data_IF_257499647733
#
_entry.id   IF_257499647733
#
_cell.length_a   1.000
_cell.length_b   1.000
_cell.length_c   1.000
_cell.angle_alpha   90.00
_cell.angle_beta   90.00
_cell.angle_gamma   90.00
#
_symmetry.space_group_name_H-M   'P 1'
#
loop_
_entity.id
_entity.type
_entity.pdbx_description
1 polymer ?
#
# COMPACT_ATOMS: atom_id res chain seq x y z
N UNK A 1 -0.42 -22.01 4.21
CA UNK A 1 0.20 -20.46 3.89
C UNK A 1 -1.32 -19.89 3.28
N UNK A 2 -2.13 -18.88 4.16
CA UNK A 2 -2.95 -17.95 3.72
C UNK A 2 -2.63 -16.99 2.62
N UNK A 3 -3.40 -16.84 1.80
CA UNK A 3 -3.76 -15.76 1.02
C UNK A 3 -4.70 -14.57 1.02
N UNK A 4 -4.59 -13.11 0.79
CA UNK A 4 -5.86 -12.66 0.99
C UNK A 4 -6.10 -12.66 -0.50
N UNK A 5 -8.16 -12.09 -0.04
CA UNK A 5 -8.89 -12.57 -1.35
C UNK A 5 -8.45 -11.08 -2.22
N UNK A 6 -8.50 -11.32 -3.68
CA UNK A 6 -7.78 -10.77 -4.39
C UNK A 6 -9.22 -9.71 -4.80
N UNK A 7 -10.42 -10.39 -5.00
CA UNK A 7 -12.05 -9.32 -4.40
C UNK A 7 -12.00 -8.32 -4.16
N UNK A 8 -11.15 -8.11 -3.04
CA UNK A 8 -11.21 -6.72 -2.29
C UNK A 8 -10.69 -5.71 -2.88
N UNK A 9 -9.46 -5.64 -3.60
CA UNK A 9 -9.24 -4.64 -4.83
C UNK A 9 -9.87 -4.25 -5.83
N UNK A 10 -10.60 -5.39 -6.51
CA UNK A 10 -11.61 -4.96 -7.26
C UNK A 10 -13.06 -4.22 -6.47
N UNK A 11 -13.45 -4.52 -5.23
CA UNK A 11 -14.25 -3.44 -4.67
C UNK A 11 -13.73 -2.38 -4.41
N UNK A 12 -12.61 -2.02 -4.14
CA UNK A 12 -11.99 -0.70 -4.04
C UNK A 12 -11.84 -0.25 -4.85
N UNK A 13 -11.86 -0.96 -6.67
CA UNK A 13 -12.36 0.43 -7.73
C UNK A 13 -13.14 -0.01 -7.75
N UNK A 14 -14.55 -0.41 -7.96
CA UNK A 14 -15.70 -0.32 -7.95
C UNK A 14 -16.51 1.17 -7.64
N UNK A 15 -16.61 1.51 -8.95
CA UNK A 15 -17.10 3.12 -8.66
C UNK A 15 -18.57 3.40 -7.97
N UNK A 16 -19.19 2.28 -7.72
CA UNK A 16 -20.25 2.05 -6.65
C UNK A 16 -19.99 1.83 -5.49
N UNK A 17 -18.62 2.34 -4.97
CA UNK A 17 -18.44 2.33 -3.56
C UNK A 17 -17.53 3.61 -3.28
N UNK A 18 -17.60 4.37 -4.56
CA UNK A 18 -17.35 5.83 -4.05
C UNK A 18 -16.14 5.66 -3.54
N UNK A 19 -15.08 5.29 -4.01
CA UNK A 19 -14.14 5.35 -2.94
C UNK A 19 -12.70 6.20 -4.05
N UNK A 20 -12.61 6.86 -3.61
CA UNK A 20 -11.37 7.46 -4.17
C UNK A 20 -10.62 7.16 -4.34
N UNK A 21 -9.93 6.84 -6.14
CA UNK A 21 -8.42 6.37 -5.82
C UNK A 21 -7.08 7.08 -5.73
N UNK A 22 -5.74 6.82 -5.37
CA UNK A 22 -4.85 8.29 -5.68
C UNK A 22 -4.56 8.28 -6.85
N UNK A 23 -5.26 8.22 -7.75
CA UNK A 23 -4.97 8.49 -9.04
C UNK A 23 -5.71 9.58 -9.12
N UNK A 24 -6.99 9.66 -8.53
CA UNK A 24 -8.28 10.92 -8.84
C UNK A 24 -7.71 12.02 -8.06
N UNK A 25 -6.80 12.05 -7.31
CA UNK A 25 -6.50 13.04 -6.07
C UNK A 25 -5.12 13.42 -6.54
N UNK A 26 -4.33 13.60 -7.76
CA UNK A 26 -3.09 13.77 -7.91
C UNK A 26 -2.02 12.92 -7.13
N UNK A 27 -2.17 11.43 -6.69
CA UNK A 27 -1.34 11.48 -6.01
C UNK A 27 -1.34 11.89 -4.43
N UNK A 28 -1.91 12.53 -3.85
CA UNK A 28 -1.72 12.81 -1.92
C UNK A 28 -2.51 11.42 -0.89
N UNK A 29 -3.38 11.23 -2.04
CA UNK A 29 -4.75 10.29 -1.15
C UNK A 29 -3.95 8.63 -0.85
N UNK A 30 -4.38 8.56 0.45
CA UNK A 30 -4.08 6.79 0.83
C UNK A 30 -5.01 6.66 1.82
N UNK A 31 -5.55 5.31 1.33
CA UNK A 31 -6.43 4.65 1.88
C UNK A 31 -5.68 3.11 2.08
N UNK A 32 -7.06 2.70 3.52
CA UNK A 32 -6.40 1.34 3.96
C UNK A 32 -7.73 0.41 3.84
N UNK A 33 -7.97 -0.23 3.14
CA UNK A 33 -9.37 -1.04 3.83
C UNK A 33 -8.97 -2.31 4.38
N UNK A 34 -9.66 -2.78 5.27
CA UNK A 34 -9.78 -3.98 6.41
C UNK A 34 -11.00 -4.65 5.99
N UNK A 35 -10.99 -5.67 5.51
CA UNK A 35 -12.50 -6.70 4.72
C UNK A 35 -12.21 -8.16 5.60
N UNK A 36 -13.50 -8.56 5.98
CA UNK A 36 -14.16 -9.12 6.53
C UNK A 36 -14.69 -10.57 5.45
N UNK A 37 -13.41 -11.19 4.61
CA UNK A 37 -13.47 -12.02 3.81
C UNK A 37 -12.86 -13.32 4.12
N UNK A 38 -13.93 -14.41 3.27
CA UNK A 38 -12.60 -15.89 3.32
C UNK A 38 -11.42 -15.58 2.65
N UNK A 39 -10.33 -15.88 3.09
CA UNK A 39 -9.51 -15.61 2.63
C UNK A 39 -8.58 -17.64 1.85
N UNK A 40 -8.49 -17.23 0.59
CA UNK A 40 -7.93 -18.54 0.39
C UNK A 40 -6.54 -19.03 1.11
N UNK A 41 -6.21 -20.35 1.40
CA UNK A 41 -5.08 -20.79 1.47
C UNK A 41 -4.75 -22.21 0.96
N UNK A 42 -3.34 -22.16 1.12
CA UNK A 42 -3.05 -23.50 0.40
C UNK A 42 -2.27 -24.39 1.80
N UNK A 43 -2.43 -25.29 1.51
CA UNK A 43 -2.07 -26.54 2.80
C UNK A 43 -0.73 -27.44 1.76
N UNK A 44 -0.25 -27.33 1.98
CA UNK A 44 1.11 -28.47 1.27
C UNK A 44 2.19 -28.96 2.32
N UNK A 45 1.48 -30.49 2.59
CA UNK A 45 2.71 -31.06 3.71
C UNK A 45 3.40 -32.04 2.61
N UNK A 46 4.46 -32.24 3.11
CA UNK A 46 5.72 -33.26 1.95
C UNK A 46 6.34 -34.27 3.37
N UNK A 47 6.14 -35.11 2.82
CA UNK A 47 7.23 -35.99 3.15
C UNK A 47 8.52 -36.14 2.86
N UNK A 48 9.82 -35.81 3.43
CA UNK A 48 10.97 -35.91 2.46
C UNK A 48 11.89 -36.97 3.36
N UNK A 49 12.84 -37.23 2.85
CA UNK A 49 14.07 -38.66 2.73
C UNK A 49 13.85 -39.73 3.05
N UNK A 50 12.49 -39.88 1.76
CA UNK A 50 11.59 -41.08 1.97
C UNK A 50 12.68 -42.56 0.89
N UNK A 51 12.65 -43.43 1.55
CA UNK A 51 13.75 -44.53 0.80
C UNK A 51 12.69 -45.26 -0.55
N UNK A 52 13.27 -45.64 -1.40
CA UNK A 52 12.84 -46.34 -2.34
C UNK A 52 11.60 -47.43 -2.10
N UNK A 53 11.59 -48.33 -1.44
CA UNK A 53 10.98 -49.39 -0.85
C UNK A 53 10.14 -49.01 -0.25
N UNK A 54 9.98 -47.61 0.87
CA UNK A 54 8.89 -47.24 0.96
C UNK A 54 7.91 -46.66 -0.33
N UNK A 55 8.11 -46.14 -1.49
CA UNK A 55 7.74 -45.72 -2.15
C UNK A 55 6.69 -46.93 -2.78
N UNK A 56 7.38 -48.63 -2.98
CA UNK A 56 7.32 -49.24 -3.55
C UNK A 56 5.85 -49.66 -3.81
N UNK A 57 4.85 -49.63 -2.84
CA UNK A 57 3.29 -49.53 -3.07
C UNK A 57 2.45 -48.13 -3.91
N UNK A 58 3.26 -47.01 -3.91
CA UNK A 58 2.67 -46.20 -5.04
C UNK A 58 3.43 -46.43 -6.08
N UNK A 59 4.47 -47.25 -6.59
CA UNK A 59 4.75 -47.11 -8.04
C UNK A 59 4.74 -47.82 -8.93
N UNK A 60 3.98 -48.16 -10.02
CA UNK A 60 3.04 -49.21 -10.78
C UNK A 60 4.38 -49.83 -11.24
N UNK A 61 5.25 -49.18 -11.87
CA UNK A 61 6.49 -49.72 -12.63
C UNK A 61 7.08 -51.36 -10.95
N UNK A 62 7.13 -50.90 -9.86
CA UNK A 62 7.92 -51.61 -8.93
C UNK A 62 6.20 -52.71 -8.53
N UNK A 63 5.32 -52.95 -8.85
CA UNK A 63 4.21 -54.16 -8.79
C UNK A 63 4.66 -54.93 -9.55
N UNK A 64 4.20 -56.57 -8.62
CA UNK A 64 4.50 -57.84 -9.11
C UNK A 64 3.99 -57.94 -10.46
N UNK A 65 2.85 -57.50 -10.56
CA UNK A 65 2.04 -57.46 -11.57
C UNK A 65 1.65 -56.39 -12.87
N UNK A 66 3.19 -55.42 -12.85
CA UNK A 66 3.28 -54.60 -13.73
C UNK A 66 3.30 -54.87 -15.46
N UNK A 67 2.47 -54.24 -15.74
CA UNK A 67 3.15 -54.14 -17.40
C UNK A 67 4.38 -53.24 -18.04
N UNK A 68 5.27 -53.37 -17.93
CA UNK A 68 6.50 -52.81 -18.75
C UNK A 68 6.71 -52.79 -20.15
N UNK A 69 7.03 -52.04 -20.68
CA UNK A 69 7.16 -50.27 -20.12
C UNK A 69 5.55 -49.84 -19.76
N UNK A 70 5.85 -49.11 -18.68
CA UNK A 70 4.74 -48.25 -18.41
C UNK A 70 4.56 -47.65 -19.19
N UNK A 71 2.88 -47.29 -19.63
CA UNK A 71 2.31 -46.19 -21.19
C UNK A 71 1.25 -45.21 -20.11
N UNK A 72 2.10 -44.19 -19.85
CA UNK A 72 1.48 -43.11 -18.87
C UNK A 72 0.15 -42.64 -19.94
N UNK A 73 -0.06 -42.73 -20.63
CA UNK A 73 -1.11 -42.49 -21.65
C UNK A 73 -2.53 -43.39 -21.11
N UNK A 74 -2.09 -44.72 -20.98
CA UNK A 74 -3.21 -45.70 -20.03
C UNK A 74 -3.04 -45.84 -18.93
N UNK A 75 -2.44 -45.21 -18.12
CA UNK A 75 -1.86 -45.49 -16.98
C UNK A 75 -3.09 -45.67 -15.66
N UNK A 76 -4.13 -45.20 -15.56
CA UNK A 76 -5.19 -45.71 -14.69
C UNK A 76 -6.20 -46.83 -15.54
N UNK A 77 -5.83 -47.29 -16.46
CA UNK A 77 -6.26 -48.37 -16.91
C UNK A 77 -5.33 -49.45 -16.82
N UNK A 78 -4.40 -49.31 -16.78
CA UNK A 78 -3.11 -50.60 -16.59
C UNK A 78 -3.48 -51.02 -14.86
N UNK A 79 -3.77 -49.86 -13.95
CA UNK A 79 -3.67 -50.19 -12.69
C UNK A 79 -5.59 -49.95 -12.03
N UNK A 80 -6.04 -51.15 -12.71
CA UNK A 80 -6.63 -51.81 -12.33
C UNK A 80 -6.86 -52.59 -11.07
N UNK A 81 -6.88 -52.09 -9.92
CA UNK A 81 -7.10 -53.00 -8.83
C UNK A 81 -8.18 -52.90 -8.12
N UNK A 82 -8.37 -54.40 -7.69
CA UNK A 82 -9.41 -55.09 -7.12
C UNK A 82 -9.66 -53.95 -5.67
N UNK A 83 -8.38 -53.32 -4.80
CA UNK A 83 -8.51 -52.28 -3.78
C UNK A 83 -8.10 -51.33 -4.39
N UNK A 84 -8.54 -50.09 -4.17
CA UNK A 84 -8.55 -48.98 -4.18
C UNK A 84 -7.10 -48.45 -3.23
N UNK A 85 -7.07 -48.83 -2.22
CA UNK A 85 -6.21 -48.51 -0.90
C UNK A 85 -5.14 -49.31 -0.54
N UNK A 86 -4.64 -49.96 -2.03
CA UNK A 86 -3.21 -50.42 -2.07
C UNK A 86 -2.93 -51.41 -1.03
N UNK A 87 -3.71 -52.09 -0.27
CA UNK A 87 -3.64 -52.38 0.99
C UNK A 87 -2.91 -51.81 2.31
N UNK A 88 -2.71 -50.42 1.85
CA UNK A 88 -2.61 -49.59 2.98
C UNK A 88 -1.17 -49.21 2.67
N UNK A 89 -0.40 -47.86 3.06
CA UNK A 89 1.07 -47.06 2.90
C UNK A 89 1.17 -46.96 3.99
N UNK A 90 2.34 -46.70 3.92
CA UNK A 90 3.07 -46.17 5.50
C UNK A 90 2.93 -44.62 5.56
N UNK A 91 2.38 -44.15 3.79
CA UNK A 91 2.05 -42.69 4.33
C UNK A 91 0.50 -42.17 4.12
N UNK A 92 -0.28 -42.87 4.68
CA UNK A 92 -1.71 -43.23 4.47
C UNK A 92 -2.10 -42.46 5.80
N UNK A 93 -1.56 -42.21 6.89
CA UNK A 93 -1.64 -41.57 8.60
C UNK A 93 -1.00 -40.13 8.08
N UNK A 94 -0.38 -40.10 7.51
CA UNK A 94 0.10 -38.55 6.54
C UNK A 94 -0.99 -37.64 6.07
N UNK A 95 -1.14 -38.42 4.79
CA UNK A 95 -1.94 -37.74 3.58
C UNK A 95 -3.69 -37.87 3.79
N UNK A 96 -4.01 -38.56 5.13
CA UNK A 96 -5.02 -39.15 5.35
C UNK A 96 -6.01 -39.89 4.24
N UNK A 97 -4.94 -40.77 3.72
CA UNK A 97 -5.28 -41.71 2.76
C UNK A 97 -5.69 -43.02 3.68
N UNK A 98 -7.03 -43.56 2.69
CA UNK A 98 -7.22 -45.05 3.22
C UNK A 98 -8.72 -44.82 3.38
N UNK A 99 -9.27 -45.86 3.78
CA UNK A 99 -10.75 -45.66 3.82
C UNK A 99 -11.47 -45.34 5.34
N UNK A 100 -10.50 -45.18 6.20
CA UNK A 100 -11.23 -44.52 7.58
C UNK A 100 -11.16 -43.13 7.84
N UNK A 101 -10.53 -42.73 6.31
CA UNK A 101 -10.52 -40.86 6.17
C UNK A 101 -11.24 -40.02 5.33
N UNK A 102 -12.31 -41.61 4.42
CA UNK A 102 -12.91 -41.05 3.57
C UNK A 102 -12.75 -42.04 1.89
N UNK A 103 -14.20 -41.58 1.74
CA UNK A 103 -14.50 -43.01 0.41
C UNK A 103 -13.90 -42.49 -1.14
N UNK A 104 -13.37 -41.67 -0.78
CA UNK A 104 -12.49 -40.90 -2.11
C UNK A 104 -10.87 -40.17 -1.69
N UNK A 105 -10.22 -40.75 -0.85
CA UNK A 105 -9.11 -40.63 -0.60
C UNK A 105 -8.32 -41.60 -0.90
N UNK A 106 -7.82 -41.82 -1.95
CA UNK A 106 -7.25 -42.93 -2.65
C UNK A 106 -5.68 -42.31 -2.69
N UNK A 107 -4.77 -43.53 -2.07
CA UNK A 107 -3.50 -43.00 -2.38
C UNK A 107 -2.80 -42.54 -3.91
N UNK A 108 -2.10 -41.98 -3.71
CA UNK A 108 -1.10 -41.37 -5.58
C UNK A 108 -0.54 -42.79 -5.44
N UNK A 109 -0.92 -42.68 -6.77
CA UNK A 109 -0.10 -43.88 -8.19
C UNK A 109 1.10 -42.96 -9.03
N UNK A 110 1.92 -43.43 -9.13
CA UNK A 110 2.91 -42.63 -9.94
C UNK A 110 3.50 -44.30 -10.83
N UNK A 111 3.07 -43.65 -12.18
CA UNK A 111 4.16 -44.85 -13.04
C UNK A 111 5.41 -45.39 -12.90
N UNK A 112 6.34 -44.50 -12.59
CA UNK A 112 7.67 -44.72 -12.08
C UNK A 112 8.37 -43.79 -11.45
N UNK A 113 8.78 -44.26 -10.59
CA UNK A 113 10.16 -43.30 -9.74
C UNK A 113 10.71 -42.12 -11.04
N UNK A 114 10.81 -41.08 -10.23
CA UNK A 114 11.94 -40.26 -11.00
C UNK A 114 13.22 -40.21 -10.92
N UNK A 115 13.87 -39.72 -12.14
CA UNK A 115 15.05 -39.34 -12.39
C UNK A 115 15.58 -38.26 -11.51
N UNK A 116 16.91 -38.01 -11.02
CA UNK A 116 17.08 -37.16 -9.89
C UNK A 116 16.89 -35.81 -11.01
N UNK A 117 16.65 -34.35 -9.78
CA UNK A 117 16.23 -33.45 -10.60
C UNK A 117 15.06 -33.13 -11.32
N UNK A 118 14.28 -34.56 -11.14
CA UNK A 118 13.04 -34.70 -11.41
C UNK A 118 11.32 -34.76 -10.68
N UNK A 119 10.49 -34.59 -11.28
CA UNK A 119 8.79 -34.49 -10.49
C UNK A 119 8.47 -34.95 -11.83
N UNK A 120 7.58 -35.74 -10.80
CA UNK A 120 6.33 -36.51 -11.61
C UNK A 120 5.02 -36.40 -10.40
N UNK A 121 4.01 -35.69 -11.52
CA UNK A 121 2.62 -35.42 -10.23
C UNK A 121 1.73 -36.52 -10.80
N UNK A 122 1.24 -36.77 -9.84
CA UNK A 122 0.00 -37.46 -9.71
C UNK A 122 -1.62 -36.37 -9.84
N UNK A 123 -1.86 -36.33 -10.56
CA UNK A 123 -3.40 -35.41 -10.99
C UNK A 123 -4.33 -36.07 -11.43
N UNK A 124 -4.62 -37.42 -10.86
CA UNK A 124 -5.51 -37.98 -11.79
C UNK A 124 -6.60 -37.53 -11.33
N UNK A 125 -7.30 -37.10 -12.51
CA UNK A 125 -8.67 -36.52 -13.10
C UNK A 125 -9.92 -37.45 -13.37
N UNK A 126 -9.76 -38.39 -12.98
CA UNK A 126 -10.29 -39.59 -13.64
C UNK A 126 -11.27 -40.63 -12.40
N UNK A 127 -11.39 -39.91 -11.23
CA UNK A 127 -11.74 -40.65 -10.06
C UNK A 127 -13.27 -40.13 -9.75
N UNK A 128 -13.71 -40.83 -9.04
CA UNK A 128 -15.16 -40.11 -8.54
C UNK A 128 -14.99 -38.81 -7.99
N UNK A 129 -15.96 -37.85 -7.78
CA UNK A 129 -15.91 -36.62 -7.03
C UNK A 129 -15.29 -36.65 -5.58
N UNK A 130 -14.41 -35.83 -5.29
CA UNK A 130 -14.14 -36.16 -3.57
C UNK A 130 -12.60 -35.84 -3.78
N UNK A 131 -12.07 -35.52 -4.48
CA UNK A 131 -10.79 -36.05 -4.13
C UNK A 131 -10.10 -33.89 -4.17
N UNK A 132 -9.31 -33.77 -2.96
CA UNK A 132 -9.06 -32.33 -2.64
C UNK A 132 -7.29 -31.67 -2.16
N UNK A 133 -7.09 -32.84 -3.33
CA UNK A 133 -5.58 -32.81 -3.30
C UNK A 133 -4.52 -33.30 -4.66
N UNK A 134 -3.28 -32.76 -4.97
CA UNK A 134 -2.74 -33.36 -6.14
C UNK A 134 -1.13 -33.63 -5.28
N UNK A 135 -0.45 -34.51 -5.96
CA UNK A 135 1.00 -35.14 -5.50
C UNK A 135 1.50 -34.95 -6.40
N UNK A 136 2.82 -34.54 -5.77
CA UNK A 136 3.58 -34.42 -6.07
C UNK A 136 5.27 -35.17 -5.53
N UNK A 137 5.79 -35.95 -6.85
CA UNK A 137 7.12 -37.14 -6.14
C UNK A 137 8.52 -36.29 -6.77
N UNK A 138 9.16 -36.17 -6.39
CA UNK A 138 10.52 -35.89 -6.67
C UNK A 138 11.79 -36.29 -6.03
N UNK A 139 12.81 -36.51 -6.98
CA UNK A 139 13.73 -37.28 -6.58
C UNK A 139 14.90 -36.22 -6.44
N UNK A 140 15.72 -35.52 -5.39
CA UNK A 140 16.72 -34.73 -4.73
C UNK A 140 18.11 -35.31 -5.98
N UNK A 141 19.10 -34.26 -5.83
CA UNK A 141 20.41 -34.74 -6.26
C UNK A 141 21.01 -35.83 -5.86
N UNK A 142 22.11 -36.02 -6.67
CA UNK A 142 23.31 -37.23 -7.20
C UNK A 142 24.00 -37.38 -5.60
N UNK A 143 24.07 -36.37 -4.65
CA UNK A 143 25.19 -36.55 -3.65
C UNK A 143 24.41 -37.34 -2.43
N UNK A 144 22.90 -38.03 -2.60
CA UNK A 144 22.55 -38.43 -1.36
C UNK A 144 21.70 -39.69 -2.00
N UNK A 145 21.92 -40.95 -2.32
CA UNK A 145 21.04 -42.09 -2.74
C UNK A 145 19.57 -42.38 -1.81
N UNK A 146 18.63 -42.18 -2.47
CA UNK A 146 17.18 -42.44 -1.71
C UNK A 146 16.51 -40.56 -1.12
N UNK A 147 17.16 -39.97 -1.85
CA UNK A 147 16.50 -38.38 -1.31
C UNK A 147 14.74 -38.31 -2.02
N UNK A 148 14.20 -39.12 -1.59
CA UNK A 148 12.87 -38.56 -2.72
C UNK A 148 12.16 -38.00 -1.60
N UNK A 149 11.48 -37.16 -2.39
CA UNK A 149 10.35 -35.93 -1.40
C UNK A 149 8.87 -36.61 -2.12
N UNK A 150 7.92 -36.61 -1.58
CA UNK A 150 6.65 -37.10 -1.36
C UNK A 150 5.50 -35.73 -1.27
N UNK A 151 4.99 -34.90 -1.43
CA UNK A 151 4.67 -34.11 -1.42
C UNK A 151 2.79 -33.70 -1.57
N UNK A 152 1.91 -33.19 -0.86
CA UNK A 152 0.48 -33.24 -0.84
C UNK A 152 -0.14 -31.75 -1.07
N UNK A 153 -0.80 -30.88 -2.24
CA UNK A 153 -1.05 -30.23 -1.87
C UNK A 153 -2.54 -30.02 -2.39
N UNK A 154 -3.30 -28.99 -1.29
CA UNK A 154 -4.77 -28.81 -0.95
C UNK A 154 -4.79 -27.44 -0.60
N UNK A 155 -5.71 -27.04 -1.05
CA UNK A 155 -6.51 -25.53 -1.14
C UNK A 155 -7.77 -25.75 -0.35
N UNK A 156 -8.10 -24.64 0.27
CA UNK A 156 -9.58 -24.08 0.37
C UNK A 156 -9.72 -22.72 0.82
N UNK A 157 -10.61 -22.52 1.66
CA UNK A 157 -11.14 -21.25 2.45
C UNK A 157 -10.83 -21.52 3.51
N UNK A 158 -10.04 -20.09 4.61
CA UNK A 158 -10.66 -20.47 6.24
C UNK A 158 -10.88 -18.40 6.35
N UNK A 159 -11.89 -18.89 7.40
CA UNK A 159 -12.15 -17.70 8.04
C UNK A 159 -11.73 -17.20 9.03
N UNK A 160 -10.71 -17.41 9.23
CA UNK A 160 -9.90 -17.07 10.64
C UNK A 160 -9.44 -15.77 10.59
N UNK A 161 -8.99 -15.73 9.05
CA UNK A 161 -8.40 -13.91 8.88
C UNK A 161 -8.85 -12.95 8.20
N UNK A 162 -8.41 -11.91 8.39
CA UNK A 162 -9.18 -10.60 7.64
C UNK A 162 -8.33 -10.44 6.46
N UNK A 163 -8.41 -9.75 5.59
CA UNK A 163 -7.47 -9.26 4.22
C UNK A 163 -7.36 -7.58 4.35
N UNK A 164 -6.36 -7.54 4.24
CA UNK A 164 -6.11 -6.05 4.22
C UNK A 164 -5.55 -5.13 3.42
N UNK A 165 -6.26 -4.43 2.31
CA UNK A 165 -5.61 -3.81 1.81
C UNK A 165 -5.06 -2.32 1.90
N UNK A 166 -3.48 -1.88 1.41
CA UNK A 166 -3.20 -0.64 1.59
C UNK A 166 -2.96 0.18 -0.32
N UNK A 167 -3.90 1.18 -0.12
CA UNK A 167 -3.57 1.91 -1.63
C UNK A 167 -2.81 2.99 -1.51
N UNK A 168 -1.78 3.60 -1.83
CA UNK A 168 -1.09 4.68 -2.19
C UNK A 168 -0.61 5.23 -3.64
N UNK A 169 -0.54 6.52 -3.81
CA UNK A 169 0.04 7.06 -5.18
C UNK A 169 0.88 5.91 -5.89
N UNK A 170 1.91 5.69 -5.00
CA UNK A 170 3.21 4.64 -5.88
C UNK A 170 3.46 3.46 -5.41
N UNK A 171 2.04 2.83 -4.64
CA UNK A 171 2.75 1.20 -3.81
C UNK A 171 1.08 1.10 -3.24
N UNK A 172 0.85 -0.36 -3.82
CA UNK A 172 -0.15 -1.13 -3.15
C UNK A 172 0.11 -1.85 -2.50
N UNK A 173 -0.35 -2.29 -1.26
CA UNK A 173 0.04 -3.93 -1.02
C UNK A 173 -1.13 -4.27 -0.18
N UNK A 174 -1.59 -5.87 -0.28
CA UNK A 174 -1.93 -6.69 -0.49
C UNK A 174 -1.40 -7.95 0.63
N UNK A 175 -2.64 -7.37 1.81
CA UNK A 175 -1.65 -8.53 2.87
C UNK A 175 -3.60 -9.58 3.55
N UNK A 176 -3.12 -10.65 4.19
CA UNK A 176 -3.71 -11.33 4.70
C UNK A 176 -3.25 -11.02 6.22
N UNK A 177 -4.22 -10.72 7.19
CA UNK A 177 -3.52 -11.01 8.80
C UNK A 177 -4.90 -11.91 9.35
N UNK A 178 -3.93 -13.25 9.69
CA UNK A 178 -4.04 -14.30 10.29
C UNK A 178 -4.12 -14.19 12.11
N UNK A 179 -4.40 -15.03 12.83
CA UNK A 179 -3.67 -15.90 14.18
C UNK A 179 -3.44 -14.21 14.93
N UNK A 180 -4.27 -13.23 14.57
CA UNK A 180 -4.36 -12.45 15.67
C UNK A 180 -6.08 -12.73 16.42
N UNK A 181 -6.25 -13.08 18.02
CA UNK A 181 -7.18 -13.37 18.53
C UNK A 181 -8.02 -12.06 18.48
N UNK A 182 -7.82 -10.48 18.60
CA UNK A 182 -8.55 -9.65 18.90
C UNK A 182 -8.80 -9.11 17.48
N UNK A 183 -9.24 -9.94 16.19
CA UNK A 183 -9.18 -9.46 14.96
C UNK A 183 -10.57 -9.52 14.97
N UNK A 184 -11.36 -8.15 15.35
CA UNK A 184 -12.66 -7.88 14.72
C UNK A 184 -13.12 -7.87 13.45
N UNK A 185 -12.08 -7.99 12.48
CA UNK A 185 -12.33 -7.80 11.11
C UNK A 185 -12.32 -9.44 10.59
N UNK A 186 -11.69 -10.46 11.50
CA UNK A 186 -11.81 -11.68 10.68
C UNK A 186 -13.00 -11.98 10.37
N UNK A 187 -13.37 -12.96 9.43
CA UNK A 187 -14.31 -13.45 8.98
C UNK A 187 -15.12 -14.24 9.45
N UNK A 188 -14.78 -15.09 10.72
CA UNK A 188 -15.26 -15.48 11.72
C UNK A 188 -16.14 -14.60 12.59
N UNK A 189 -15.59 -13.39 12.73
CA UNK A 189 -16.37 -12.49 14.10
C UNK A 189 -17.62 -11.98 13.09
N UNK A 190 -17.75 -11.90 11.71
CA UNK A 190 -19.18 -11.55 10.64
C UNK A 190 -19.23 -12.67 10.97
N UNK A 191 -19.09 -14.00 10.17
CA UNK A 191 -20.16 -15.05 10.59
C UNK A 191 -19.33 -16.08 10.98
N UNK A 192 -20.07 -16.30 12.31
CA UNK A 192 -20.02 -17.52 13.37
C UNK A 192 -19.92 -18.87 13.14
N UNK A 193 -20.84 -19.04 11.67
CA UNK A 193 -20.74 -20.49 11.21
C UNK A 193 -19.93 -21.15 10.29
N UNK A 194 -19.34 -20.00 9.89
CA UNK A 194 -18.45 -20.20 8.77
C UNK A 194 -17.45 -21.60 9.07
N UNK A 195 -17.62 -22.14 7.30
CA UNK A 195 -17.13 -23.31 7.41
C UNK A 195 -15.60 -23.42 7.92
N UNK A 196 -14.68 -24.05 8.61
CA UNK A 196 -13.22 -24.48 8.49
C UNK A 196 -12.60 -26.11 8.90
N UNK A 197 -11.54 -26.02 9.21
CA UNK A 197 -10.92 -27.18 9.00
C UNK A 197 -11.05 -28.21 7.80
N UNK A 198 -11.37 -30.04 7.98
CA UNK A 198 -11.75 -30.34 6.29
C UNK A 198 -12.29 -30.08 6.11
N UNK A 199 -13.38 -29.74 5.69
CA UNK A 199 -14.75 -29.10 4.91
C UNK A 199 -14.54 -27.69 4.58
N UNK A 200 -13.19 -27.16 4.54
CA UNK A 200 -13.09 -26.19 3.83
C UNK A 200 -12.23 -26.19 2.35
N UNK A 201 -12.08 -27.25 2.34
CA UNK A 201 -11.19 -27.84 1.31
C UNK A 201 -12.11 -27.55 -0.29
N UNK A 202 -11.18 -27.37 -1.20
CA UNK A 202 -12.12 -27.42 -2.37
C UNK A 202 -11.19 -28.60 -3.14
N UNK A 203 -12.57 -29.36 -3.27
CA UNK A 203 -12.88 -30.71 -4.47
C UNK A 203 -12.19 -30.39 -5.75
N UNK A 204 -12.20 -28.94 -6.36
CA UNK A 204 -12.24 -29.11 -7.63
C UNK A 204 -10.63 -28.50 -7.70
N UNK A 205 -9.36 -28.28 -7.05
CA UNK A 205 -8.52 -27.55 -6.83
C UNK A 205 -7.61 -28.77 -7.55
N UNK A 206 -7.61 -30.04 -7.55
CA UNK A 206 -7.06 -31.06 -8.77
C UNK A 206 -7.15 -30.81 -10.31
N UNK A 207 -8.12 -29.71 -10.50
CA UNK A 207 -8.14 -29.23 -11.66
C UNK A 207 -7.77 -28.25 -12.29
N UNK A 208 -7.32 -27.54 -11.18
CA UNK A 208 -6.57 -26.24 -11.55
C UNK A 208 -5.44 -26.67 -10.88
N UNK A 209 -4.73 -27.52 -10.24
CA UNK A 209 -3.18 -27.63 -10.11
C UNK A 209 -2.74 -28.37 -11.44
N UNK A 210 -3.72 -29.70 -11.91
CA UNK A 210 -3.09 -29.90 -12.56
C UNK A 210 -2.32 -29.37 -13.92
N UNK A 211 -3.29 -28.49 -14.60
CA UNK A 211 -2.87 -27.16 -15.38
C UNK A 211 -1.45 -26.49 -15.01
N UNK A 212 -1.82 -26.14 -13.59
CA UNK A 212 -0.21 -25.70 -13.10
C UNK A 212 0.32 -26.40 -13.09
N UNK A 213 0.68 -27.86 -12.55
CA UNK A 213 2.00 -28.34 -12.81
C UNK A 213 2.10 -28.59 -14.03
N UNK A 214 1.52 -28.45 -15.02
CA UNK A 214 1.47 -28.99 -16.37
C UNK A 214 2.38 -27.71 -17.13
N UNK A 215 1.86 -26.69 -17.12
CA UNK A 215 1.96 -25.48 -17.71
C UNK A 215 3.78 -25.19 -17.13
N UNK A 216 4.38 -25.35 -15.94
CA UNK A 216 5.26 -25.03 -15.35
C UNK A 216 6.52 -26.45 -16.00
N UNK A 217 6.20 -27.24 -16.55
CA UNK A 217 7.18 -28.39 -16.35
C UNK A 217 7.21 -29.35 -15.44
N UNK A 218 6.57 -29.33 -14.22
CA UNK A 218 6.84 -30.42 -12.83
C UNK A 218 6.13 -31.66 -13.13
N UNK A 219 5.42 -32.13 -14.34
CA UNK A 219 5.23 -33.44 -14.30
C UNK A 219 6.30 -34.13 -15.65
N UNK A 220 7.44 -33.53 -15.65
CA UNK A 220 7.95 -34.14 -17.08
C UNK A 220 9.23 -35.30 -16.74
N UNK A 221 9.25 -35.57 -15.11
CA UNK A 221 9.80 -36.44 -14.76
C UNK A 221 9.41 -37.90 -15.61
N UNK A 222 8.35 -37.86 -15.98
CA UNK A 222 7.26 -39.12 -16.64
C UNK A 222 8.27 -39.21 -17.82
N UNK A 223 8.95 -38.84 -19.01
CA UNK A 223 9.20 -38.54 -19.69
C UNK A 223 11.45 -38.16 -19.68
N UNK A 224 11.49 -37.99 -18.57
CA UNK A 224 12.41 -37.26 -18.26
C UNK A 224 13.10 -36.42 -19.28
N UNK A 225 12.94 -35.30 -20.10
CA UNK A 225 13.59 -34.29 -20.86
C UNK A 225 14.17 -33.39 -20.03
N UNK A 226 14.72 -33.47 -18.64
CA UNK A 226 15.25 -33.05 -17.81
C UNK A 226 15.34 -31.21 -17.72
N UNK A 227 13.44 -31.29 -17.02
CA UNK A 227 13.29 -29.51 -17.44
C UNK A 227 13.77 -28.59 -16.87
N UNK A 228 14.17 -27.77 -16.79
CA UNK A 228 15.20 -26.65 -15.99
C UNK A 228 13.86 -26.31 -14.87
N UNK A 229 13.07 -25.95 -15.18
CA UNK A 229 11.76 -25.54 -13.96
C UNK A 229 11.10 -26.63 -13.31
N UNK A 230 11.52 -28.04 -13.65
CA UNK A 230 11.37 -29.28 -12.99
C UNK A 230 12.49 -29.20 -11.65
N UNK A 231 13.58 -28.93 -12.03
CA UNK A 231 14.56 -28.95 -10.89
C UNK A 231 14.88 -28.22 -10.13
N UNK A 232 14.17 -27.03 -10.15
CA UNK A 232 13.86 -26.33 -9.05
C UNK A 232 13.64 -25.78 -7.75
N UNK A 233 12.57 -26.93 -7.86
CA UNK A 233 12.36 -27.86 -6.56
C UNK A 233 12.92 -28.71 -5.75
N UNK A 234 12.99 -29.97 -6.31
CA UNK A 234 14.05 -30.91 -5.89
C UNK A 234 15.16 -30.40 -5.85
N UNK A 235 16.38 -29.46 -5.99
CA UNK A 235 17.33 -28.72 -5.52
C UNK A 235 17.04 -28.16 -4.00
N UNK A 236 15.64 -28.01 -3.12
CA UNK A 236 15.89 -27.56 -2.28
C UNK A 236 15.36 -28.90 -1.39
N UNK A 237 15.51 -30.20 -1.89
CA UNK A 237 15.36 -31.61 -1.10
C UNK A 237 16.40 -31.37 -0.19
N UNK A 238 16.77 -31.41 0.96
CA UNK A 238 17.84 -31.57 1.64
C UNK A 238 18.54 -33.07 1.25
N UNK A 239 19.92 -32.67 0.98
CA UNK A 239 20.45 -34.48 1.30
C UNK A 239 20.58 -35.08 2.56
N UNK A 240 20.73 -33.91 3.63
CA UNK A 240 20.45 -35.27 4.74
C UNK A 240 19.67 -34.26 5.41
N UNK A 241 19.13 -35.42 6.21
CA UNK A 241 17.80 -34.28 7.37
C UNK A 241 18.97 -34.29 8.66
N UNK A 242 18.71 -32.93 9.04
CA UNK A 242 19.38 -32.29 10.09
C UNK A 242 18.46 -32.77 11.41
N UNK A 243 19.04 -33.20 12.56
CA UNK A 243 17.75 -33.62 13.61
C UNK A 243 18.78 -32.62 15.00
N UNK A 244 17.90 -32.36 15.91
CA UNK A 244 18.60 -31.46 17.02
C UNK A 244 18.38 -32.40 17.81
N UNK A 245 19.25 -32.01 19.01
CA UNK A 245 19.95 -33.11 20.00
C UNK A 245 18.19 -33.64 20.84
N UNK A 246 16.64 -33.49 20.85
CA UNK A 246 15.58 -33.82 20.70
C UNK A 246 15.52 -34.79 19.87
N UNK A 247 16.22 -34.54 19.01
CA UNK A 247 15.67 -36.38 17.53
C UNK A 247 14.68 -35.08 16.80
N UNK A 248 14.12 -34.16 16.87
CA UNK A 248 13.32 -33.36 15.91
C UNK A 248 14.30 -32.92 14.68
N UNK A 249 13.46 -33.06 13.50
CA UNK A 249 14.04 -32.61 12.05
C UNK A 249 14.15 -30.53 12.43
N UNK A 250 15.23 -30.61 11.96
CA UNK A 250 15.59 -28.56 12.04
C UNK A 250 15.48 -28.61 10.40
N UNK A 251 14.77 -27.70 9.94
CA UNK A 251 15.12 -27.41 8.75
C UNK A 251 15.70 -25.95 8.62
N UNK A 252 16.48 -25.43 7.93
CA UNK A 252 17.35 -24.28 7.84
C UNK A 252 16.68 -23.13 7.73
N UNK A 253 16.30 -22.52 8.51
CA UNK A 253 15.70 -21.04 9.22
C UNK A 253 15.69 -20.08 7.76
N UNK A 254 17.49 -20.73 6.97
CA UNK A 254 17.88 -19.37 5.82
C UNK A 254 17.10 -19.98 4.62
N UNK A 255 16.63 -21.08 4.46
CA UNK A 255 16.00 -21.33 3.23
C UNK A 255 14.75 -22.58 3.47
N UNK A 256 13.52 -21.65 2.59
CA UNK A 256 12.68 -22.04 2.23
C UNK A 256 12.49 -23.65 2.34
N UNK A 257 11.87 -24.56 3.12
CA UNK A 257 11.33 -25.79 2.56
C UNK A 257 10.89 -26.14 1.82
N UNK A 258 10.92 -27.26 1.43
CA UNK A 258 9.95 -27.58 0.11
C UNK A 258 8.85 -27.96 0.01
N UNK A 259 8.19 -27.66 1.67
CA UNK A 259 6.66 -27.42 1.42
C UNK A 259 5.96 -25.70 1.37
N UNK A 260 7.21 -24.81 2.24
CA UNK A 260 6.92 -23.45 1.24
C UNK A 260 7.26 -23.11 0.32
N UNK A 261 8.32 -23.44 -0.40
CA UNK A 261 8.46 -23.48 -1.92
C UNK A 261 7.45 -23.69 -2.72
N UNK A 262 6.64 -25.26 -2.65
CA UNK A 262 5.52 -25.59 -3.58
C UNK A 262 4.42 -24.45 -3.01
N UNK A 263 3.99 -23.75 -1.67
CA UNK A 263 3.08 -23.14 -1.34
C UNK A 263 3.15 -21.59 -1.97
N UNK A 264 4.41 -21.05 -2.24
CA UNK A 264 4.86 -19.83 -2.61
C UNK A 264 5.00 -19.90 -4.31
N UNK A 265 5.29 -21.11 -5.13
CA UNK A 265 5.18 -20.98 -6.71
C UNK A 265 3.68 -21.79 -7.13
N UNK A 266 2.52 -21.94 -6.04
CA UNK A 266 1.62 -22.18 -6.47
C UNK A 266 0.27 -20.81 -6.04
N UNK A 267 1.09 -19.88 -5.45
CA UNK A 267 0.24 -18.97 -4.73
C UNK A 267 -0.08 -17.79 -5.54
N UNK A 268 0.22 -17.99 -6.39
CA UNK A 268 -0.07 -17.04 -8.05
C UNK A 268 -0.78 -17.67 -8.72
N UNK A 269 -1.31 -18.98 -9.15
CA UNK A 269 -2.29 -19.91 -9.30
C UNK A 269 -3.37 -19.93 -8.28
N UNK A 270 -2.76 -19.56 -6.66
CA UNK A 270 -4.54 -19.74 -5.93
C UNK A 270 -5.23 -18.02 -5.83
N UNK A 271 -4.51 -17.31 -6.17
CA UNK A 271 -4.75 -15.93 -6.43
C UNK A 271 -5.47 -15.81 -7.54
N UNK A 272 -5.15 -16.20 -8.18
CA UNK A 272 -5.78 -16.50 -9.81
C UNK A 272 -7.38 -16.89 -9.66
N UNK A 273 -7.12 -17.92 -9.28
CA UNK A 273 -8.48 -19.23 -9.14
C UNK A 273 -9.19 -18.19 -8.12
N UNK A 274 -9.37 -17.64 -6.90
CA UNK A 274 -9.81 -16.91 -6.57
C UNK A 274 -10.14 -15.51 -6.74
N UNK A 275 -9.90 -15.05 -8.25
CA UNK A 275 -10.38 -13.93 -8.60
C UNK A 275 -11.74 -14.29 -9.14
N UNK A 276 -12.58 -13.03 -8.99
CA UNK A 276 -14.53 -13.10 -8.95
C UNK A 276 -14.81 -14.00 -7.86
N UNK A 277 -14.04 -15.20 -6.82
CA UNK A 277 -14.72 -15.85 -6.39
C UNK A 277 -15.51 -15.20 -5.19
N UNK A 278 -16.89 -16.01 -4.86
CA UNK A 278 -18.20 -15.41 -3.97
C UNK A 278 -17.33 -14.90 -2.40
N UNK A 279 -17.85 -13.98 -2.30
CA UNK A 279 -17.23 -13.49 -0.57
C UNK A 279 -17.43 -14.01 0.53
N UNK A 280 -18.49 -15.11 -0.14
CA UNK A 280 -19.09 -16.01 0.66
C UNK A 280 -18.86 -17.14 0.66
N UNK A 281 -19.12 -18.15 1.67
CA UNK A 281 -18.54 -19.76 1.29
C UNK A 281 -19.91 -20.70 1.09
N UNK A 282 -21.08 -20.21 1.13
CA UNK A 282 -22.13 -20.66 0.31
C UNK A 282 -22.55 -19.97 -0.72
N UNK A 283 -23.58 -20.75 -1.74
CA UNK A 283 -23.95 -20.75 -2.69
C UNK A 283 -25.67 -20.33 -1.91
N UNK A 284 -25.96 -18.58 -2.37
CA UNK A 284 -27.30 -18.26 -1.94
C UNK A 284 -28.04 -18.11 -3.31
N UNK A 285 -27.73 -18.41 -4.45
CA UNK A 285 -28.40 -17.92 -5.92
C UNK A 285 -29.03 -19.36 -6.01
N UNK A 286 -30.61 -19.46 -5.89
CA UNK A 286 -31.61 -20.36 -7.00
C UNK A 286 -31.88 -19.81 -8.48
N UNK A 287 -30.64 -20.06 -9.56
CA UNK A 287 -30.53 -20.05 -10.75
C UNK A 287 -30.50 -21.50 -11.30
N UNK A 288 -31.78 -22.27 -12.21
CA UNK A 288 -31.06 -22.93 -13.16
C UNK A 288 -30.23 -23.68 -13.28
N UNK A 289 -29.73 -25.16 -12.57
CA UNK A 289 -28.45 -25.20 -12.26
C UNK A 289 -27.37 -24.83 -11.22
N UNK A 290 -27.72 -24.16 -10.75
CA UNK A 290 -27.39 -23.19 -9.57
C UNK A 290 -26.10 -22.52 -9.73
N UNK A 291 -26.47 -21.81 -11.05
CA UNK A 291 -25.73 -21.10 -12.30
C UNK A 291 -26.28 -19.28 -11.87
N UNK A 292 -25.80 -18.31 -12.14
CA UNK A 292 -25.79 -16.70 -12.36
C UNK A 292 -25.62 -16.83 -13.81
N UNK A 293 -27.09 -16.16 -14.66
CA UNK A 293 -27.11 -15.53 -15.65
C UNK A 293 -26.28 -14.18 -15.90
N UNK A 294 -26.37 -13.70 -15.09
CA UNK A 294 -25.39 -11.88 -14.96
C UNK A 294 -24.70 -12.34 -13.70
N UNK A 295 -23.20 -11.75 -13.78
CA UNK A 295 -22.49 -11.46 -12.67
C UNK A 295 -23.42 -10.65 -11.76
N UNK A 296 -23.36 -10.50 -10.44
CA UNK A 296 -24.22 -10.26 -9.29
C UNK A 296 -23.32 -9.82 -8.32
N UNK A 297 -23.43 -8.46 -7.72
CA UNK A 297 -22.46 -7.78 -6.82
C UNK A 297 -22.68 -8.49 -5.46
N UNK A 298 -21.90 -8.85 -4.55
CA UNK A 298 -21.95 -9.56 -3.55
C UNK A 298 -21.61 -8.26 -2.10
N UNK A 299 -22.11 -8.05 -1.30
CA UNK A 299 -21.71 -7.27 -0.17
C UNK A 299 -21.25 -8.08 0.66
N UNK A 300 -19.60 -7.23 1.42
CA UNK A 300 -19.05 -7.59 2.46
C UNK A 300 -18.69 -6.47 3.48
N UNK A 301 -18.44 -6.98 5.00
CA UNK A 301 -18.07 -5.85 5.81
C UNK A 301 -17.05 -5.73 5.34
N UNK A 302 -16.72 -4.26 5.56
CA UNK A 302 -15.31 -3.88 5.64
C UNK A 302 -15.50 -2.17 6.58
N UNK A 303 -13.63 -2.22 6.75
CA UNK A 303 -13.54 -1.28 7.74
C UNK A 303 -12.50 -0.17 6.41
N UNK A 304 -13.38 1.25 6.41
CA UNK A 304 -12.57 2.18 5.49
C UNK A 304 -11.72 3.07 6.06
N UNK A 305 -10.29 3.44 6.13
CA UNK A 305 -10.17 4.65 6.46
C UNK A 305 -8.81 5.37 5.27
N UNK A 306 -9.42 6.45 5.26
CA UNK A 306 -8.89 7.44 4.12
C UNK A 306 -8.48 8.77 4.30
N UNK A 307 -7.50 9.33 4.09
CA UNK A 307 -6.76 10.36 4.38
C UNK A 307 -7.04 11.21 2.75
N UNK A 308 -8.03 12.20 2.60
CA UNK A 308 -8.25 13.32 2.22
C UNK A 308 -7.45 14.24 2.38
N UNK A 309 -6.57 14.71 1.22
CA UNK A 309 -6.13 16.56 1.23
C UNK A 309 -7.28 16.96 0.42
N UNK A 310 -8.31 17.40 1.10
CA UNK A 310 -9.09 18.72 0.33
C UNK A 310 -8.70 20.31 1.10
N UNK A 311 -8.31 20.67 0.23
CA UNK A 311 -8.01 22.19 0.15
C UNK A 311 -9.24 23.00 0.22
N UNK A 312 -10.24 22.95 1.30
CA UNK A 312 -11.49 23.78 1.95
C UNK A 312 -12.79 22.77 1.54
N UNK A 313 -13.77 23.15 2.23
CA UNK A 313 -15.22 23.31 2.73
C UNK A 313 -15.85 22.21 2.58
N UNK A 314 -15.20 20.81 2.31
CA UNK A 314 -16.27 19.57 2.20
C UNK A 314 -16.57 19.52 3.09
N UNK A 315 -15.97 19.43 5.05
CA UNK A 315 -17.12 18.81 5.75
C UNK A 315 -17.88 20.08 6.25
N UNK A 316 -18.92 19.88 7.12
CA UNK A 316 -19.85 21.03 7.35
C UNK A 316 -18.96 21.58 8.71
N UNK A 317 -18.05 21.41 9.10
CA UNK A 317 -17.37 21.84 10.53
C UNK A 317 -16.43 23.03 9.28
N UNK A 318 -15.96 23.12 8.11
CA UNK A 318 -15.26 23.65 7.24
C UNK A 318 -15.70 24.97 7.18
N UNK A 319 -16.67 25.10 6.73
CA UNK A 319 -17.79 25.63 6.46
C UNK A 319 -17.79 27.56 7.17
N UNK A 320 -17.37 27.27 8.56
CA UNK A 320 -17.25 28.42 9.87
C UNK A 320 -15.90 29.10 9.63
N UNK A 321 -15.32 28.28 8.46
CA UNK A 321 -13.63 29.06 7.92
C UNK A 321 -13.78 29.94 6.45
N UNK A 322 -15.45 29.68 6.40
CA UNK A 322 -15.33 30.96 4.78
C UNK A 322 -15.95 32.05 5.38
N UNK A 323 -16.39 32.21 6.64
CA UNK A 323 -17.06 33.50 7.85
C UNK A 323 -15.60 34.05 7.50
N UNK A 324 -14.37 33.42 8.22
CA UNK A 324 -13.46 33.90 8.30
C UNK A 324 -13.03 34.48 6.90
N UNK A 325 -12.77 33.34 6.07
CA UNK A 325 -12.53 34.32 4.20
C UNK A 325 -12.77 35.39 3.71
N UNK A 326 -14.45 35.46 4.38
CA UNK A 326 -14.97 36.69 3.90
C UNK A 326 -14.55 37.65 4.57
N UNK A 327 -14.68 37.45 5.94
CA UNK A 327 -13.96 38.77 6.32
C UNK A 327 -12.63 39.36 6.51
N UNK A 328 -11.93 38.60 5.64
CA UNK A 328 -10.47 39.05 5.17
C UNK A 328 -10.54 39.68 4.08
N UNK A 329 -11.43 39.05 3.11
CA UNK A 329 -11.68 39.86 1.83
C UNK A 329 -12.35 41.32 2.15
N UNK A 330 -13.20 41.61 2.69
CA UNK A 330 -13.94 42.42 3.20
C UNK A 330 -12.57 43.37 4.02
N UNK A 331 -11.89 43.40 4.67
CA UNK A 331 -10.49 43.84 5.09
C UNK A 331 -9.83 44.37 4.06
N UNK A 332 -9.69 43.85 3.04
CA UNK A 332 -8.26 43.49 2.44
C UNK A 332 -9.27 44.56 1.32
N UNK A 333 -10.32 44.76 0.68
CA UNK A 333 -11.20 45.38 0.22
C UNK A 333 -11.47 46.86 0.81
N UNK A 334 -11.55 47.00 1.72
CA UNK A 334 -11.52 48.10 2.73
C UNK A 334 -10.09 48.67 2.81
N UNK A 335 -9.13 48.18 2.84
CA UNK A 335 -7.55 48.35 2.72
C UNK A 335 -7.64 48.82 1.34
N UNK A 336 -7.45 48.28 0.27
CA UNK A 336 -7.70 48.79 -1.04
C UNK A 336 -8.37 49.77 -1.81
N UNK A 337 -9.90 49.87 -1.00
CA UNK A 337 -10.69 51.09 -1.30
C UNK A 337 -9.76 52.52 -0.34
N UNK A 338 -8.95 52.16 0.94
CA UNK A 338 -8.38 53.63 1.31
C UNK A 338 -7.15 53.72 0.55
N UNK A 339 -6.29 52.92 0.33
CA UNK A 339 -5.32 53.07 -0.96
C UNK A 339 -5.40 54.39 -1.93
N UNK A 340 -6.52 53.96 -2.58
CA UNK A 340 -7.34 54.55 -4.07
C UNK A 340 -7.73 55.85 -3.62
N UNK A 341 -8.47 56.27 -2.56
CA UNK A 341 -9.01 57.44 -2.20
C UNK A 341 -7.79 58.04 -1.30
N UNK A 342 -6.90 57.60 -0.68
CA UNK A 342 -5.49 58.56 -0.04
C UNK A 342 -4.51 58.14 -1.27
N UNK A 343 -4.49 58.91 -2.29
CA UNK A 343 -3.15 58.94 -3.77
C UNK A 343 -2.01 59.68 -3.02
N UNK A 344 -1.29 59.40 -1.49
CA UNK A 344 -0.47 59.62 -1.00
C UNK A 344 0.11 58.09 -0.81
N UNK A 345 1.12 57.97 -1.94
CA UNK A 345 2.41 56.66 -2.00
C UNK A 345 3.13 56.47 -1.06
N UNK A 346 2.96 55.83 0.34
CA UNK A 346 3.25 55.63 1.53
C UNK A 346 5.20 54.79 0.44
N UNK A 347 6.00 55.52 0.70
CA UNK A 347 7.29 54.85 0.46
C UNK A 347 7.18 53.90 1.25
N UNK A 348 7.50 52.19 0.55
CA UNK A 348 7.77 51.24 1.70
C UNK A 348 9.32 51.66 2.14
N UNK A 349 9.32 51.51 3.19
CA UNK A 349 10.83 51.63 3.57
C UNK A 349 11.47 49.93 4.09
N UNK A 350 10.91 49.24 3.65
CA UNK A 350 10.63 47.57 3.48
C UNK A 350 11.16 47.04 2.22
N UNK A 351 11.33 47.92 1.74
CA UNK A 351 12.08 47.88 -0.18
C UNK A 351 13.40 47.87 0.38
N UNK A 352 14.29 47.37 0.42
CA UNK A 352 15.75 47.17 0.67
C UNK A 352 16.63 47.89 -0.30
N UNK A 353 16.07 48.36 -1.15
CA UNK A 353 16.36 49.54 -2.11
C UNK A 353 16.29 51.09 -1.36
N UNK A 354 15.35 51.14 -1.33
CA UNK A 354 14.75 52.76 -0.54
C UNK A 354 15.44 52.69 0.87
N UNK A 355 15.67 51.37 1.63
CA UNK A 355 16.30 51.59 2.69
C UNK A 355 17.68 51.60 2.93
N UNK A 356 18.72 50.83 1.74
CA UNK A 356 19.49 51.36 1.56
C UNK A 356 19.89 53.08 0.46
N UNK A 357 18.93 53.24 0.42
CA UNK A 357 19.17 54.49 -0.45
C UNK A 357 19.05 55.55 0.78
N UNK A 358 18.18 55.29 1.81
CA UNK A 358 17.58 56.28 3.31
C UNK A 358 19.47 56.03 3.71
N UNK A 359 19.80 55.25 3.94
CA UNK A 359 21.31 54.15 4.72
C UNK A 359 22.47 55.14 4.71
N UNK A 360 22.54 55.32 3.17
CA UNK A 360 23.67 55.93 2.63
C UNK A 360 23.46 57.24 2.66
N UNK A 361 22.09 58.31 2.54
CA UNK A 361 21.91 59.24 2.62
C UNK A 361 21.89 59.77 3.83
N UNK A 362 21.67 58.75 5.26
CA UNK A 362 22.39 59.51 6.59
C UNK A 362 23.58 59.79 7.09
N UNK A 363 23.53 61.15 6.70
CA UNK A 363 25.17 61.85 7.08
C UNK A 363 24.86 61.80 8.66
N UNK A 364 26.03 61.64 9.35
CA UNK A 364 25.56 62.28 11.20
C UNK A 364 25.24 63.59 11.81
N UNK A 365 25.28 64.37 10.54
CA UNK A 365 25.31 65.78 10.68
C UNK A 365 23.71 66.56 10.92
N UNK A 366 23.56 66.89 12.31
CA UNK A 366 21.82 67.58 12.13
C UNK A 366 21.97 68.73 11.52
N UNK A 367 22.68 69.55 10.83
CA UNK A 367 22.87 70.48 10.24
C UNK A 367 22.07 70.27 8.07
N UNK A 368 22.43 69.26 8.03
CA UNK A 368 22.52 68.90 6.40
C UNK A 368 21.06 67.96 6.22
N UNK A 369 20.72 67.38 7.10
CA UNK A 369 19.43 66.34 7.76
C UNK A 369 18.02 67.14 7.01
N UNK A 370 18.55 68.65 7.45
CA UNK A 370 17.40 70.08 7.07
C UNK A 370 17.08 70.22 5.91
N UNK A 371 18.33 70.06 5.07
CA UNK A 371 18.28 70.24 3.55
C UNK A 371 18.15 69.36 2.36
N UNK A 372 18.30 68.07 2.89
CA UNK A 372 18.00 67.03 2.23
C UNK A 372 16.41 66.35 2.05
N UNK A 373 15.95 66.60 3.49
CA UNK A 373 14.03 66.11 3.37
C UNK A 373 13.54 67.12 3.40
N UNK A 374 13.31 68.53 3.49
CA UNK A 374 12.71 69.06 3.31
C UNK A 374 13.03 70.86 3.01
N UNK A 375 13.03 71.18 1.63
CA UNK A 375 12.89 72.49 1.46
C UNK A 375 13.82 72.62 0.67
N UNK A 376 13.89 71.74 -0.94
CA UNK A 376 14.56 72.13 -2.03
C UNK A 376 13.63 73.09 -2.96
N UNK A 377 13.92 73.87 -3.46
CA UNK A 377 12.74 74.74 -4.05
C UNK A 377 12.04 74.52 -5.69
N UNK A 378 12.51 72.61 -5.61
CA UNK A 378 12.17 72.17 -7.41
C UNK A 378 11.83 71.09 -6.67
N UNK A 379 10.71 70.51 -6.64
CA UNK A 379 9.83 69.58 -6.86
C UNK A 379 9.66 68.66 -8.54
N UNK A 380 10.41 67.75 -8.24
CA UNK A 380 10.22 66.24 -9.30
C UNK A 380 11.57 64.97 -8.98
N UNK A 381 10.55 64.08 -9.82
CA UNK A 381 11.54 63.00 -9.60
C UNK A 381 13.04 63.13 -10.15
N UNK A 382 14.73 62.81 -9.45
CA UNK A 382 15.32 63.31 -10.28
C UNK A 382 16.08 61.54 -10.51
N UNK A 383 16.18 61.13 -11.27
CA UNK A 383 16.40 59.55 -11.74
C UNK A 383 18.12 59.87 -12.52
N UNK A 384 18.33 61.36 -12.49
CA UNK A 384 19.32 61.72 -13.03
C UNK A 384 20.50 61.79 -12.83
N UNK A 385 20.85 61.63 -11.54
CA UNK A 385 22.09 62.52 -10.71
C UNK A 385 23.01 61.41 -10.44
N UNK A 386 24.05 61.46 -11.95
CA UNK A 386 25.47 60.82 -11.65
C UNK A 386 26.48 61.12 -10.72
N UNK A 387 26.74 59.84 -9.71
CA UNK A 387 26.96 60.97 -8.46
C UNK A 387 29.05 60.34 -9.08
N UNK A 388 30.25 61.44 -9.20
CA UNK A 388 31.34 60.93 -9.28
C UNK A 388 32.33 61.35 -7.86
N UNK A 389 33.03 59.83 -7.83
CA UNK A 389 33.67 59.10 -6.59
C UNK A 389 35.14 60.13 -7.20
N UNK A 390 35.22 61.25 -6.13
CA UNK A 390 36.55 61.77 -6.31
C UNK A 390 37.33 61.57 -4.63
N UNK A 391 38.44 61.54 -5.06
CA UNK A 391 39.58 60.85 -4.10
C UNK A 391 40.25 62.26 -4.13
N UNK A 392 40.19 62.81 -2.65
CA UNK A 392 41.32 63.76 -2.58
C UNK A 392 43.17 63.58 -2.06
N UNK A 393 43.92 63.94 -2.12
CA UNK A 393 44.95 64.06 -2.12
C UNK A 393 45.57 62.83 -0.60
N UNK A 394 44.50 62.93 0.11
CA UNK A 394 44.69 62.28 1.65
C UNK A 394 44.27 61.02 1.47
N UNK A 395 44.03 60.42 0.47
CA UNK A 395 43.43 58.46 -0.08
C UNK A 395 41.97 58.66 0.70
N UNK A 396 40.98 59.83 0.79
CA UNK A 396 39.75 59.93 1.49
C UNK A 396 38.85 59.83 -0.09
N UNK A 397 38.13 58.71 -0.05
CA UNK A 397 37.08 58.61 -1.13
C UNK A 397 36.31 59.27 -0.69
N UNK A 398 35.40 60.27 -1.17
CA UNK A 398 34.32 60.83 -1.14
C UNK A 398 33.55 61.17 -2.46
N UNK A 399 31.80 60.74 -2.50
CA UNK A 399 31.01 61.40 -3.50
C UNK A 399 30.69 62.48 -3.29
N UNK A 400 30.77 63.14 -4.38
CA UNK A 400 30.63 64.42 -4.56
C UNK A 400 29.80 64.73 -5.70
N UNK A 401 28.43 65.36 -5.69
CA UNK A 401 27.14 66.08 -6.42
C UNK A 401 27.94 66.93 -7.22
N UNK A 402 28.08 67.27 -8.23
CA UNK A 402 28.52 68.37 -9.05
C UNK A 402 27.51 69.83 -8.84
N UNK A 403 27.88 70.60 -8.56
CA UNK A 403 27.26 71.85 -7.88
C UNK A 403 26.52 72.14 -8.88
N UNK A 404 25.75 73.03 -8.59
CA UNK A 404 24.12 73.52 -9.36
C UNK A 404 24.47 74.83 -9.34
N UNK A 405 26.02 75.10 -10.19
CA UNK A 405 25.59 76.41 -10.87
C UNK A 405 24.77 76.76 -11.92
N UNK A 406 24.12 78.02 -12.10
CA UNK A 406 23.63 78.22 -13.32
C UNK A 406 22.40 77.76 -14.05
N UNK A 407 20.95 78.24 -13.48
CA UNK A 407 19.93 78.45 -14.40
C UNK A 407 18.53 77.86 -13.77
N UNK A 408 18.20 78.89 -12.84
CA UNK A 408 16.75 79.46 -12.27
C UNK A 408 16.56 80.99 -12.82
N UNK A 409 16.56 81.23 -14.13
CA UNK A 409 15.80 82.27 -14.76
C UNK A 409 14.73 82.47 -15.28
N UNK A 410 13.46 82.87 -14.60
CA UNK A 410 12.72 83.60 -15.19
C UNK A 410 11.49 82.89 -15.95
N UNK A 411 10.35 82.56 -15.29
CA UNK A 411 8.92 83.06 -16.13
C UNK A 411 7.72 83.36 -14.81
N UNK A 412 6.86 84.58 -15.16
CA UNK A 412 6.31 85.51 -13.99
C UNK A 412 4.89 84.44 -13.75
N UNK A 413 4.33 84.72 -12.55
CA UNK A 413 3.01 84.90 -12.38
C UNK A 413 1.56 84.75 -12.65
N UNK A 414 0.87 84.02 -12.07
CA UNK A 414 -0.85 84.29 -11.90
C UNK A 414 -1.03 82.58 -11.76
N UNK A 415 -2.05 82.19 -10.41
CA UNK A 415 -2.63 82.74 -10.02
C UNK A 415 -2.88 81.80 -8.62
N UNK A 416 -3.66 82.47 -8.05
CA UNK A 416 -4.54 81.82 -6.79
C UNK A 416 -5.20 80.86 -6.35
N UNK A 417 -4.56 80.14 -5.11
CA UNK A 417 -5.35 79.02 -4.86
C UNK A 417 -5.45 78.49 -3.38
N UNK A 418 -6.17 79.44 -2.48
CA UNK A 418 -5.81 79.68 -1.01
C UNK A 418 -6.37 77.71 -0.26
N UNK A 419 -6.04 76.84 -0.24
CA UNK A 419 -7.03 76.22 0.96
C UNK A 419 -7.31 76.07 2.16
N UNK A 420 -8.46 75.56 2.58
CA UNK A 420 -9.09 75.95 3.91
C UNK A 420 -8.65 74.82 4.58
N UNK A 421 -7.99 74.88 5.97
CA UNK A 421 -7.56 73.75 6.71
C UNK A 421 -9.14 73.58 7.50
N UNK A 422 -9.57 72.01 7.30
CA UNK A 422 -10.15 72.09 8.84
C UNK A 422 -9.26 70.68 9.50
N UNK A 423 -9.37 71.34 11.27
CA UNK A 423 -8.89 70.85 12.16
C UNK A 423 -9.74 69.50 12.50
N UNK A 424 -9.44 69.12 13.43
CA UNK A 424 -10.01 67.54 13.67
C UNK A 424 -9.65 66.16 13.39
N UNK A 425 -8.91 65.45 13.71
CA UNK A 425 -8.46 64.37 13.82
C UNK A 425 -7.07 63.65 14.76
N UNK A 426 -7.13 64.30 15.92
CA UNK A 426 -5.62 64.07 16.65
C UNK A 426 -5.85 63.24 18.04
N UNK A 427 -7.30 62.81 18.28
CA UNK A 427 -7.24 62.20 19.76
C UNK A 427 -7.89 60.69 19.65
N UNK A 428 -7.35 60.10 18.71
CA UNK A 428 -7.85 58.61 18.47
C UNK A 428 -6.76 57.62 18.12
N UNK A 429 -5.52 58.39 18.31
CA UNK A 429 -4.28 57.56 18.43
C UNK A 429 -3.44 57.45 19.32
N UNK A 430 -4.01 57.61 19.91
CA UNK A 430 -3.44 57.39 21.47
C UNK A 430 -4.15 56.28 22.75
N UNK A 431 -4.51 55.15 22.23
CA UNK A 431 -5.27 54.64 23.43
C UNK A 431 -4.95 52.90 22.66
N UNK A 432 -4.16 52.21 22.02
CA UNK A 432 -3.83 51.20 21.60
C UNK A 432 -1.97 50.82 21.55
N UNK A 433 -1.68 51.14 22.34
CA UNK A 433 0.06 50.75 22.34
C UNK A 433 0.32 50.89 23.31
N UNK A 434 -0.23 49.54 24.30
CA UNK A 434 0.60 49.10 25.48
C UNK A 434 -0.27 48.12 26.50
N UNK A 435 0.15 46.75 26.25
CA UNK A 435 -0.08 45.59 27.56
C UNK A 435 1.05 45.14 28.10
N UNK A 436 1.74 45.99 28.97
CA UNK A 436 2.33 45.29 29.75
C UNK A 436 2.60 45.98 31.18
N UNK A 437 1.51 46.26 31.96
CA UNK A 437 1.10 46.59 33.45
C UNK A 437 -0.24 46.69 33.29
N UNK A 438 -0.87 45.54 34.47
CA UNK A 438 -2.05 45.48 34.96
C UNK A 438 -2.32 44.16 35.21
N UNK A 439 -1.63 43.24 36.10
CA UNK A 439 -2.23 41.95 35.97
C UNK A 439 -2.13 41.57 37.60
N UNK A 440 -2.03 42.87 38.37
CA UNK A 440 -1.59 42.66 40.09
C UNK A 440 -2.77 43.21 40.81
N UNK A 441 -3.50 43.07 40.48
CA UNK A 441 -4.94 44.22 41.51
C UNK A 441 -6.51 43.45 40.90
N UNK A 442 -6.48 42.43 40.59
CA UNK A 442 -7.98 42.12 39.95
C UNK A 442 -7.82 40.49 40.72
N UNK A 443 -7.26 39.58 41.49
CA UNK A 443 -7.62 38.40 42.00
C UNK A 443 -7.33 38.96 44.07
N UNK A 444 -8.69 39.13 44.03
CA UNK A 444 -9.37 39.57 45.59
C UNK A 444 -10.10 39.81 45.45
N UNK A 445 -10.99 38.87 46.35
CA UNK A 445 -12.61 39.06 47.07
C UNK A 445 -13.62 38.71 45.70
N UNK A 446 -14.20 37.26 45.95
CA UNK A 446 -15.56 37.37 46.39
C UNK A 446 -15.31 35.69 46.62
N UNK A 447 -15.76 35.53 47.37
CA UNK A 447 -16.43 33.70 48.12
C UNK A 447 -18.06 33.85 48.09
N UNK A 448 -18.60 32.87 48.02
CA UNK A 448 -20.15 32.79 48.23
C UNK A 448 -21.18 33.26 47.17
N UNK A 449 -21.98 32.28 46.45
CA UNK A 449 -22.79 31.65 47.08
C UNK A 449 -23.60 30.75 46.39
N UNK A 450 -24.19 29.48 46.85
CA UNK A 450 -24.73 28.57 46.39
C UNK A 450 -26.62 28.81 45.61
N UNK A 451 -26.49 27.85 44.78
CA UNK A 451 -28.31 27.42 44.28
C UNK A 451 -28.21 26.40 43.44
#
# INVERSE_FOLDING_TARGET
MAYPHPGVVQAAQDPSNGIMQPNELSGIDIYSIRASVPSPFINVLCATGINESSLAPLVYAKWANASLPVNMRTLPNQVDTPDPYLGGTEFDSLFEGGPDYGLSKWPPVFPKLPAEYNTIANDTTGCDYGRNAVYVLGKGGDLVTNNFALCELRVGQTPACSTQYNASSNVATLEVICEDPNDQMSFLSSSPIAVSGNASYSNEWPKIASMWIRSINMDSGAVEPNSSNARLWPELLFAEPQYDWTGELVLDKNLPSPAEALAVMSGCTLLQSAQDAPFVEFWNYSGFGNMLELPTRQWFTASVHQQQYASGGTAGYEQAFNVVLFAVFFINVRILVYWLWHRVWYIDFSDPRILLGLAMNSHPNRQLAESSLRNSPCEGPRYDQFWKVQENADGLVHMVSPSLESKCGQRSLISSWKPRTPKVFSQLVQTVTSPVSIVKEKFGSFSRLKG
#
